data_IF_385316888534
#
_entry.id   IF_385316888534
#
_cell.length_a   1.000
_cell.length_b   1.000
_cell.length_c   1.000
_cell.angle_alpha   90.00
_cell.angle_beta   90.00
_cell.angle_gamma   90.00
#
_symmetry.space_group_name_H-M   'P 1'
#
loop_
_entity.id
_entity.type
_entity.pdbx_description
1 polymer ?
#
# COMPACT_ATOMS: atom_id res chain seq x y z
N UNK A 1 7.87 -9.23 -40.02
CA UNK A 1 8.95 -9.99 -40.39
C UNK A 1 9.80 -8.95 -41.51
N UNK A 2 10.98 -8.90 -40.84
CA UNK A 2 12.24 -8.23 -41.48
C UNK A 2 13.43 -8.61 -41.12
N UNK A 3 14.13 -9.52 -42.26
CA UNK A 3 15.34 -10.18 -41.57
C UNK A 3 16.07 -8.94 -41.87
N UNK A 4 17.22 -8.60 -40.91
CA UNK A 4 18.83 -8.44 -41.33
C UNK A 4 19.65 -9.56 -40.68
N UNK A 5 20.37 -9.62 -41.67
CA UNK A 5 21.88 -10.86 -41.50
C UNK A 5 23.65 -10.45 -41.30
N UNK A 6 23.76 -10.54 -40.55
CA UNK A 6 25.11 -11.76 -39.94
C UNK A 6 25.61 -10.19 -39.87
N UNK A 7 27.13 -9.96 -38.80
CA UNK A 7 27.95 -10.33 -38.79
C UNK A 7 29.38 -10.71 -37.75
N UNK A 8 29.42 -11.87 -37.61
CA UNK A 8 30.35 -12.19 -36.40
C UNK A 8 31.58 -11.93 -36.34
N UNK A 9 32.32 -11.30 -35.15
CA UNK A 9 33.90 -11.21 -35.61
C UNK A 9 34.76 -12.50 -34.46
N UNK A 10 35.74 -12.96 -34.37
CA UNK A 10 36.27 -13.45 -33.55
C UNK A 10 37.70 -12.73 -32.79
N UNK A 11 37.19 -12.55 -31.57
CA UNK A 11 38.58 -11.55 -30.66
C UNK A 11 38.93 -12.85 -29.85
N UNK A 12 40.25 -13.21 -29.92
CA UNK A 12 40.53 -13.72 -28.71
C UNK A 12 41.65 -12.99 -27.95
N UNK A 13 41.26 -13.03 -27.07
CA UNK A 13 42.12 -12.25 -25.33
C UNK A 13 42.71 -13.36 -24.37
N UNK A 14 43.84 -14.19 -24.34
CA UNK A 14 44.52 -14.58 -23.04
C UNK A 14 43.77 -13.42 -22.22
N UNK A 15 43.54 -13.83 -21.33
CA UNK A 15 43.29 -13.40 -19.61
C UNK A 15 43.27 -13.47 -18.39
N UNK A 16 44.02 -14.13 -17.35
CA UNK A 16 44.92 -14.04 -16.03
C UNK A 16 42.92 -14.57 -14.95
N UNK A 17 43.95 -16.13 -14.37
CA UNK A 17 42.88 -16.55 -13.53
C UNK A 17 42.84 -15.90 -12.45
N UNK A 18 41.60 -14.75 -12.12
CA UNK A 18 41.65 -14.23 -11.13
C UNK A 18 40.75 -15.18 -9.54
N UNK A 19 41.05 -15.43 -8.63
CA UNK A 19 40.35 -16.44 -7.95
C UNK A 19 39.14 -15.35 -7.48
N UNK A 20 38.03 -16.13 -7.72
CA UNK A 20 36.64 -15.06 -6.93
C UNK A 20 36.56 -16.01 -5.83
N UNK A 21 37.32 -15.22 -4.81
CA UNK A 21 36.23 -15.53 -3.90
C UNK A 21 34.90 -15.73 -3.47
N UNK A 22 33.75 -16.81 -3.76
CA UNK A 22 32.72 -16.92 -3.82
C UNK A 22 32.29 -16.10 -2.47
N UNK A 23 31.84 -15.05 -2.07
CA UNK A 23 31.28 -14.66 -1.17
C UNK A 23 30.18 -15.36 -0.85
N UNK A 24 29.83 -16.02 0.20
CA UNK A 24 28.44 -16.91 0.80
C UNK A 24 27.11 -15.48 0.64
N UNK A 25 25.91 -15.57 0.08
CA UNK A 25 25.06 -14.98 0.11
C UNK A 25 24.68 -14.81 1.84
N UNK A 26 24.52 -13.49 2.22
CA UNK A 26 24.26 -13.21 3.47
C UNK A 26 22.77 -13.93 3.50
N UNK A 27 22.64 -14.49 3.80
CA UNK A 27 20.93 -14.44 3.90
C UNK A 27 20.52 -13.81 5.49
N UNK A 28 19.87 -12.53 5.29
CA UNK A 28 19.48 -11.88 5.82
C UNK A 28 18.46 -13.13 6.76
N UNK A 29 18.58 -13.20 7.92
CA UNK A 29 17.45 -13.64 9.00
C UNK A 29 15.92 -12.86 8.65
N UNK A 30 14.95 -13.24 8.67
CA UNK A 30 13.25 -12.83 8.22
C UNK A 30 12.99 -12.39 9.75
N UNK A 31 13.85 -12.43 11.22
CA UNK A 31 13.91 -12.13 12.23
C UNK A 31 13.83 -10.82 12.45
N UNK A 32 13.87 -9.42 11.67
CA UNK A 32 13.84 -8.09 11.73
C UNK A 32 12.57 -7.92 11.65
N UNK A 33 11.54 -7.40 13.06
CA UNK A 33 10.32 -6.51 12.34
C UNK A 33 9.45 -7.44 12.88
N UNK A 34 8.68 -6.75 14.17
CA UNK A 34 7.32 -7.84 14.79
C UNK A 34 6.36 -6.87 13.70
N UNK A 35 4.80 -7.88 13.19
CA UNK A 35 4.22 -7.37 12.87
C UNK A 35 3.41 -6.15 13.37
N UNK A 36 3.05 -4.96 12.65
CA UNK A 36 2.60 -3.77 13.35
C UNK A 36 0.88 -4.14 13.92
N UNK A 37 0.93 -3.73 14.85
CA UNK A 37 -1.01 -3.63 15.70
C UNK A 37 -1.46 -3.69 14.44
N UNK A 38 -2.68 -3.76 14.63
CA UNK A 38 -3.70 -4.02 13.74
C UNK A 38 -5.05 -2.65 14.09
N UNK A 39 -5.04 -2.47 15.43
CA UNK A 39 -6.12 -1.71 15.71
C UNK A 39 -5.60 -0.98 16.68
N UNK A 40 -6.47 0.34 17.21
CA UNK A 40 -5.99 1.52 18.04
C UNK A 40 -6.14 1.16 19.52
N UNK A 41 -7.46 0.05 19.77
CA UNK A 41 -7.84 -0.99 20.90
C UNK A 41 -9.20 0.34 20.70
N UNK A 42 -9.65 0.93 20.37
CA UNK A 42 -11.13 2.02 20.54
C UNK A 42 -11.88 0.96 21.33
N UNK A 43 -12.61 1.44 21.83
CA UNK A 43 -13.90 0.36 22.90
C UNK A 43 -15.27 0.38 22.27
N UNK A 44 -15.49 1.23 20.97
CA UNK A 44 -16.57 1.49 20.23
C UNK A 44 -16.25 0.97 19.32
N UNK A 45 -15.04 1.17 18.31
CA UNK A 45 -14.58 0.52 17.00
C UNK A 45 -13.41 -0.07 17.48
N UNK A 46 -13.33 -1.82 18.02
CA UNK A 46 -12.03 -2.03 18.58
C UNK A 46 -11.72 -2.74 17.48
N UNK A 47 -11.95 -2.63 15.73
CA UNK A 47 -11.13 -3.25 14.68
C UNK A 47 -10.47 -1.51 13.80
N UNK A 48 -10.74 -0.62 14.49
CA UNK A 48 -10.32 0.52 13.71
C UNK A 48 -8.73 1.08 13.94
N UNK A 49 -8.18 1.31 12.96
CA UNK A 49 -7.16 2.53 13.27
C UNK A 49 -6.12 1.74 13.49
N UNK A 50 -5.08 2.40 13.46
CA UNK A 50 -3.48 1.31 13.59
C UNK A 50 -2.37 2.51 14.79
N UNK A 51 -2.03 1.98 15.82
CA UNK A 51 -1.28 2.51 16.78
C UNK A 51 0.72 2.32 16.45
N UNK A 52 0.76 1.64 15.32
CA UNK A 52 2.21 1.03 14.78
C UNK A 52 3.04 2.54 14.44
N UNK A 53 2.49 3.35 13.75
CA UNK A 53 2.49 4.42 12.77
C UNK A 53 1.24 5.89 13.45
N UNK A 54 1.88 7.04 13.05
CA UNK A 54 0.60 8.23 12.98
C UNK A 54 0.96 8.80 11.57
N UNK A 55 0.17 9.09 10.86
CA UNK A 55 0.26 10.00 9.41
C UNK A 55 0.13 11.39 9.66
N UNK A 56 0.77 12.11 9.08
CA UNK A 56 1.10 13.02 9.09
C UNK A 56 0.17 14.09 7.58
N UNK A 57 0.24 13.61 6.53
CA UNK A 57 -0.27 13.88 5.68
C UNK A 57 -1.27 12.71 4.97
N UNK A 58 -2.35 13.50 4.08
CA UNK A 58 -3.26 12.59 2.91
C UNK A 58 -3.16 13.36 1.71
N UNK A 59 -2.68 12.53 0.76
CA UNK A 59 -3.05 12.90 -1.01
C UNK A 59 -3.85 12.48 -1.24
N UNK A 60 -5.07 12.71 -1.90
CA UNK A 60 -5.90 11.58 -2.32
C UNK A 60 -6.12 12.64 -4.04
N UNK A 61 -5.75 11.85 -5.45
CA UNK A 61 -6.33 12.43 -6.18
C UNK A 61 -7.74 11.22 -6.00
N UNK A 62 -8.88 11.72 -6.93
CA UNK A 62 -9.71 10.70 -6.84
C UNK A 62 -10.34 11.27 -8.46
N UNK A 63 -10.44 10.38 -9.53
CA UNK A 63 -10.97 10.85 -10.82
C UNK A 63 -12.66 9.77 -10.66
N UNK A 64 -13.80 10.91 -10.85
CA UNK A 64 -14.91 10.53 -11.30
C UNK A 64 -15.48 10.07 -12.57
N UNK A 65 -15.43 8.50 -13.10
CA UNK A 65 -15.83 8.45 -14.80
C UNK A 65 -17.74 8.35 -14.43
N UNK A 66 -18.55 9.31 -15.25
CA UNK A 66 -19.59 9.43 -15.42
C UNK A 66 -20.41 8.31 -15.86
N UNK A 67 -19.57 7.98 -16.86
CA UNK A 67 -20.39 6.67 -17.79
C UNK A 67 -20.75 5.48 -16.72
N UNK A 68 -19.27 4.96 -16.11
CA UNK A 68 -19.19 3.49 -15.45
C UNK A 68 -19.95 4.03 -13.53
N UNK A 69 -19.45 5.33 -13.78
CA UNK A 69 -20.19 5.93 -12.20
C UNK A 69 -19.41 5.58 -11.18
N UNK A 70 -17.62 5.09 -11.25
CA UNK A 70 -16.73 4.59 -10.49
C UNK A 70 -16.45 5.73 -10.30
N UNK A 71 -15.28 5.57 -9.42
CA UNK A 71 -13.98 6.60 -8.86
C UNK A 71 -12.79 5.82 -8.95
N UNK A 72 -11.90 5.92 -9.76
CA UNK A 72 -10.18 5.73 -9.81
C UNK A 72 -9.52 6.39 -9.06
N UNK A 73 -8.71 6.16 -8.07
CA UNK A 73 -8.00 6.55 -6.93
C UNK A 73 -7.02 6.53 -6.74
N UNK A 74 -5.96 7.64 -6.21
CA UNK A 74 -4.80 7.23 -5.76
C UNK A 74 -4.83 7.68 -4.22
N UNK A 75 -4.49 6.80 -3.17
CA UNK A 75 -3.91 7.69 -1.78
C UNK A 75 -2.54 7.49 -1.41
N UNK A 76 -1.67 8.95 -1.61
CA UNK A 76 -0.56 9.14 -0.64
C UNK A 76 -0.85 9.11 0.34
N UNK A 77 0.17 8.65 1.30
CA UNK A 77 0.12 8.78 2.94
C UNK A 77 1.73 8.73 3.03
N UNK A 78 1.66 10.22 3.89
CA UNK A 78 2.94 10.06 4.84
C UNK A 78 3.00 10.22 6.44
N UNK A 79 3.68 8.98 6.60
CA UNK A 79 3.50 7.98 7.67
C UNK A 79 4.99 8.56 9.02
N UNK A 80 4.81 8.69 10.08
CA UNK A 80 6.06 8.14 10.59
C UNK A 80 5.73 7.17 11.75
N UNK A 81 6.65 6.47 11.51
CA UNK A 81 6.75 4.47 12.72
C UNK A 81 6.64 4.92 13.84
N UNK A 82 6.25 4.26 14.79
CA UNK A 82 6.28 4.57 16.47
C UNK A 82 7.27 3.18 16.89
N UNK A 83 7.71 2.21 16.07
CA UNK A 83 7.89 1.31 16.47
C UNK A 83 8.50 0.55 15.24
N UNK A 84 9.68 -0.41 14.98
CA UNK A 84 9.54 -1.61 13.61
C UNK A 84 8.84 -2.26 13.33
N UNK A 85 8.68 -2.09 11.85
CA UNK A 85 7.28 -2.79 11.03
C UNK A 85 7.89 -3.54 10.23
N UNK A 86 7.59 -4.70 10.34
CA UNK A 86 7.26 -5.84 8.88
C UNK A 86 6.33 -6.09 8.37
N UNK A 87 5.24 -5.11 8.85
CA UNK A 87 3.71 -5.10 8.09
C UNK A 87 3.23 -4.17 9.07
N UNK A 88 2.49 -3.43 7.86
CA UNK A 88 1.77 -2.13 8.81
C UNK A 88 0.03 -2.27 8.24
N UNK A 89 -0.88 -1.72 8.67
CA UNK A 89 -2.17 -1.84 7.64
C UNK A 89 -2.88 -0.43 7.98
N UNK A 90 -3.52 -0.27 7.08
CA UNK A 90 -4.43 0.61 6.69
C UNK A 90 -6.07 0.19 7.11
N UNK A 91 -6.86 0.51 7.39
CA UNK A 91 -8.12 0.43 6.69
C UNK A 91 -8.51 0.82 5.92
N UNK A 92 -9.63 -0.27 5.16
CA UNK A 92 -10.20 -0.33 3.93
C UNK A 92 -11.29 -1.12 3.57
N UNK A 93 -12.42 -0.43 3.43
CA UNK A 93 -13.52 -1.37 3.01
C UNK A 93 -14.08 -1.11 1.68
N UNK A 94 -14.32 -2.25 0.88
CA UNK A 94 -14.74 -2.40 -0.65
C UNK A 94 -14.27 -1.40 -1.75
N UNK A 95 -12.78 -1.32 -1.42
CA UNK A 95 -12.12 -0.92 -2.25
C UNK A 95 -11.67 -1.92 -3.10
N UNK A 96 -11.21 -1.85 -4.48
CA UNK A 96 -10.87 -2.91 -5.48
C UNK A 96 -9.35 -1.95 -5.53
N UNK A 97 -8.30 -2.59 -4.48
CA UNK A 97 -6.75 -2.12 -4.59
C UNK A 97 -5.81 -3.15 -5.48
N UNK A 98 -5.38 -2.04 -6.42
CA UNK A 98 -4.54 -3.10 -7.32
C UNK A 98 -3.31 -2.67 -7.07
N UNK A 99 -2.63 -1.59 -6.78
CA UNK A 99 -1.07 -1.64 -6.27
C UNK A 99 -0.98 -0.82 -5.18
N UNK A 100 0.55 -1.16 -4.28
CA UNK A 100 0.41 -1.13 -3.33
C UNK A 100 2.50 -0.80 -3.38
N UNK A 101 2.67 0.85 -2.89
CA UNK A 101 4.19 0.98 -3.09
C UNK A 101 4.76 1.65 -1.78
N UNK A 102 5.94 0.81 -0.98
CA UNK A 102 6.22 1.86 -0.23
C UNK A 102 7.56 2.46 0.04
N UNK A 103 7.25 3.66 0.12
CA UNK A 103 8.76 4.86 -0.15
C UNK A 103 9.41 4.14 -1.84
N UNK A 104 7.76 3.44 -3.00
CA UNK A 104 8.53 3.84 -4.33
C UNK A 104 8.23 2.68 -4.93
N UNK A 105 8.82 1.56 -3.62
CA UNK A 105 9.03 0.36 -3.91
C UNK A 105 7.42 -1.01 -4.01
N UNK A 106 7.21 -1.42 -4.88
CA UNK A 106 6.10 -2.20 -4.54
C UNK A 106 6.16 -3.08 -3.02
N UNK A 107 4.92 -3.14 -2.49
CA UNK A 107 4.71 -4.16 -1.42
C UNK A 107 3.43 -5.34 -1.66
N UNK A 108 4.23 -6.12 -1.25
CA UNK A 108 2.41 -6.74 -0.54
C UNK A 108 1.51 -6.34 -0.30
N UNK A 109 0.28 -7.09 -0.19
CA UNK A 109 -0.69 -6.50 -0.04
C UNK A 109 -1.46 -7.38 0.30
N UNK A 110 -2.46 -8.02 1.44
CA UNK A 110 -3.68 -8.78 1.78
C UNK A 110 -4.55 -7.64 2.17
N UNK A 111 -6.22 -8.04 1.96
CA UNK A 111 -7.32 -7.65 2.41
C UNK A 111 -7.68 -8.60 3.42
N UNK A 112 -8.39 -7.91 4.56
CA UNK A 112 -8.33 -9.09 5.94
C UNK A 112 -9.58 -8.11 6.71
N UNK A 113 -11.06 -8.62 6.64
CA UNK A 113 -11.73 -8.26 7.06
C UNK A 113 -11.72 -6.41 6.20
N UNK A 114 -11.74 -5.75 7.14
CA UNK A 114 -11.65 -4.14 6.45
C UNK A 114 -10.16 -3.50 6.68
N UNK A 115 -8.63 -4.48 6.94
CA UNK A 115 -8.03 -4.41 7.13
C UNK A 115 -7.22 -4.40 5.46
N UNK A 116 -6.62 -3.50 5.23
CA UNK A 116 -5.09 -3.68 3.91
C UNK A 116 -4.19 -3.99 4.83
N UNK A 117 -3.46 -5.08 4.41
CA UNK A 117 -2.36 -5.25 5.50
C UNK A 117 -1.17 -4.85 4.46
N UNK A 118 -0.31 -4.77 4.37
CA UNK A 118 0.88 -4.15 3.73
C UNK A 118 2.34 -4.44 4.39
N UNK A 119 2.91 -5.65 3.46
CA UNK A 119 4.54 -6.18 4.04
C UNK A 119 5.38 -5.44 2.98
N UNK A 120 5.74 -5.00 3.66
CA UNK A 120 7.11 -4.09 2.59
C UNK A 120 8.25 -4.99 2.30
N UNK A 121 9.22 -4.79 1.70
CA UNK A 121 10.20 -6.03 0.97
C UNK A 121 11.80 -5.87 2.25
N UNK A 122 11.48 -4.62 3.19
CA UNK A 122 11.96 -4.73 4.59
C UNK A 122 11.83 -4.17 5.42
N UNK A 123 11.77 -4.27 7.23
CA UNK A 123 11.16 -4.10 8.10
C UNK A 123 11.11 -2.31 8.17
N UNK A 124 10.15 -1.64 7.99
CA UNK A 124 10.20 0.13 8.42
C UNK A 124 11.36 -0.29 9.82
N UNK A 125 12.00 1.10 9.95
CA UNK A 125 12.71 1.01 11.10
C UNK A 125 11.71 2.06 12.01
N UNK A 126 12.27 1.87 12.88
CA UNK A 126 11.09 2.55 13.88
C UNK A 126 11.36 4.17 14.06
N UNK A 127 10.70 5.16 14.05
CA UNK A 127 10.74 6.70 14.43
C UNK A 127 11.23 7.10 12.88
N UNK A 128 10.91 6.73 11.31
CA UNK A 128 11.13 6.92 10.63
C UNK A 128 10.20 7.47 9.78
N UNK A 129 10.01 8.43 8.97
CA UNK A 129 9.04 8.72 7.78
C UNK A 129 9.35 7.60 6.45
N UNK A 130 7.99 7.14 6.16
CA UNK A 130 7.67 6.06 4.89
C UNK A 130 6.30 7.04 4.22
N UNK A 131 6.49 6.58 2.94
CA UNK A 131 5.57 7.45 1.76
C UNK A 131 5.01 5.72 1.63
N UNK A 132 3.23 5.68 1.76
CA UNK A 132 2.22 4.44 1.09
C UNK A 132 1.50 5.45 0.02
N UNK A 133 1.52 4.59 -0.64
CA UNK A 133 0.96 5.11 -2.17
C UNK A 133 -0.11 3.73 -2.66
N UNK A 134 -1.31 3.82 -2.81
CA UNK A 134 -2.14 2.91 -2.81
C UNK A 134 -3.25 3.23 -4.18
N UNK A 135 -3.22 2.40 -5.16
CA UNK A 135 -3.74 2.97 -6.30
C UNK A 135 -4.88 1.85 -5.94
N UNK A 136 -6.50 2.25 -6.21
CA UNK A 136 -7.75 1.59 -6.32
C UNK A 136 -8.52 1.98 -6.99
N UNK A 137 -9.75 1.02 -6.94
CA UNK A 137 -10.84 1.72 -7.95
C UNK A 137 -12.00 1.92 -6.42
N UNK A 138 -12.77 2.64 -6.45
CA UNK A 138 -14.48 2.05 -5.55
C UNK A 138 -15.46 2.43 -6.47
N UNK A 139 -16.54 1.85 -6.00
CA UNK A 139 -17.92 2.05 -6.45
C UNK A 139 -18.66 2.58 -5.36
N UNK A 140 -18.89 4.06 -5.73
CA UNK A 140 -20.07 4.70 -4.79
C UNK A 140 -20.78 4.24 -4.07
N UNK A 141 -21.38 3.15 -5.11
CA UNK A 141 -23.04 2.56 -4.51
C UNK A 141 -22.57 0.82 -4.07
N UNK A 142 -21.29 0.75 -3.81
CA UNK A 142 -21.37 -0.74 -3.63
C UNK A 142 -22.50 -0.96 -2.55
N UNK A 143 -23.18 -2.23 -1.95
CA UNK A 143 -23.58 -2.54 -0.89
C UNK A 143 -22.20 -3.13 0.04
N UNK A 144 -22.04 -2.46 1.08
CA UNK A 144 -21.18 -2.97 2.08
C UNK A 144 -21.94 -2.63 3.23
N UNK A 145 -21.31 -3.07 3.93
CA UNK A 145 -21.97 -3.32 5.90
C UNK A 145 -22.26 -2.16 6.18
N UNK A 146 -21.30 -1.27 5.89
CA UNK A 146 -21.49 0.61 6.15
C UNK A 146 -20.65 0.91 5.15
N UNK A 147 -21.43 2.35 4.58
CA UNK A 147 -20.43 3.33 3.93
C UNK A 147 -20.11 4.61 4.17
N UNK A 148 -19.58 5.53 3.97
CA UNK A 148 -19.43 6.82 3.66
C UNK A 148 -20.13 7.39 2.39
N UNK A 149 -20.25 6.70 1.47
CA UNK A 149 -20.72 7.39 0.05
C UNK A 149 -22.45 7.41 0.15
N UNK A 150 -22.84 8.75 -0.41
CA UNK A 150 -23.96 9.13 -0.70
C UNK A 150 -24.17 9.57 -2.17
N UNK A 151 -24.39 8.56 -2.98
CA UNK A 151 -24.84 8.57 -4.37
C UNK A 151 -25.70 9.31 -4.28
N UNK A 152 -25.59 10.30 -5.70
CA UNK A 152 -26.63 10.78 -6.28
C UNK A 152 -26.60 10.90 -8.02
N UNK A 153 -27.63 11.13 -8.49
CA UNK A 153 -27.78 10.48 -9.58
C UNK A 153 -26.93 10.85 -10.66
N UNK A 154 -26.31 12.07 -10.11
CA UNK A 154 -24.91 12.85 -11.19
C UNK A 154 -23.36 12.81 -10.38
N UNK A 155 -23.18 11.58 -9.47
CA UNK A 155 -21.94 11.84 -8.67
C UNK A 155 -22.21 11.28 -7.00
N UNK A 156 -21.86 11.77 -6.52
CA UNK A 156 -21.71 11.25 -4.97
C UNK A 156 -21.12 12.24 -4.01
N UNK A 157 -22.07 12.30 -2.95
CA UNK A 157 -21.18 12.83 -1.49
C UNK A 157 -20.80 12.50 -0.60
N UNK A 158 -19.82 12.22 0.28
CA UNK A 158 -19.06 11.58 1.41
C UNK A 158 -19.34 12.26 2.89
N UNK A 159 -19.92 11.49 3.99
CA UNK A 159 -20.33 11.57 4.91
C UNK A 159 -19.48 10.88 6.03
N UNK A 160 -18.32 10.65 6.31
CA UNK A 160 -17.65 9.81 6.39
C UNK A 160 -17.65 9.10 8.25
N UNK A 161 -18.45 10.12 8.54
CA UNK A 161 -17.78 10.26 10.81
C UNK A 161 -19.42 9.02 10.82
N UNK A 162 -18.88 8.21 11.86
CA UNK A 162 -18.50 8.47 12.36
C UNK A 162 -16.31 7.93 12.23
N UNK A 163 -16.71 7.39 11.07
CA UNK A 163 -15.86 5.73 11.21
C UNK A 163 -16.04 4.84 9.98
N UNK A 164 -16.26 5.28 8.86
CA UNK A 164 -16.53 5.25 7.75
C UNK A 164 -15.84 5.82 6.35
N UNK A 165 -14.41 6.60 6.81
CA UNK A 165 -13.76 6.89 6.00
C UNK A 165 -13.23 6.29 4.63
N UNK A 166 -12.99 5.20 5.75
CA UNK A 166 -12.06 3.66 5.04
C UNK A 166 -12.89 3.11 4.34
N UNK A 167 -14.25 3.56 3.68
CA UNK A 167 -14.47 3.47 2.65
C UNK A 167 -14.84 3.86 1.38
N UNK A 168 -14.13 4.93 1.53
CA UNK A 168 -13.67 6.60 0.31
C UNK A 168 -12.44 5.93 0.02
N UNK A 169 -11.47 6.01 0.64
CA UNK A 169 -9.95 5.93 0.64
C UNK A 169 -9.33 5.28 2.02
N UNK A 170 -7.78 4.50 1.66
CA UNK A 170 -7.50 3.57 2.71
C UNK A 170 -6.83 4.50 3.42
N UNK A 171 -6.99 4.41 4.93
CA UNK A 171 -6.83 5.65 6.15
C UNK A 171 -6.39 4.61 7.30
N UNK A 172 -5.95 5.90 8.63
CA UNK A 172 -5.77 5.37 9.59
C UNK A 172 -6.86 6.19 10.42
N UNK A 173 -8.32 5.43 10.17
CA UNK A 173 -9.70 5.49 10.30
C UNK A 173 -10.35 5.68 11.57
N UNK A 174 -9.64 6.79 12.18
CA UNK A 174 -9.81 7.05 14.34
C UNK A 174 -8.95 8.15 14.33
N UNK A 175 -9.96 9.05 14.93
CA UNK A 175 -9.70 10.77 15.72
C UNK A 175 -8.68 11.06 16.15
N UNK A 176 -7.77 10.09 16.40
CA UNK A 176 -6.98 10.31 17.12
C UNK A 176 -5.17 10.25 17.11
#
# INVERSE_FOLDING_TARGET
MRYRTRVTAPAALLGTMAALSVASPAHADPETGTPGPETLGDPVFPGLGNDGYRVLAYHLDLAYDATTRLVDATATLTLTTTQELSRLSLDALGLNVHEVLLDGVPAAREQAGEKLRITPAAPLAARTTATVTVAYTADPRAALSHTAWVPTPDGFAVCPQPNSAHTVFPCNDHPS
#
